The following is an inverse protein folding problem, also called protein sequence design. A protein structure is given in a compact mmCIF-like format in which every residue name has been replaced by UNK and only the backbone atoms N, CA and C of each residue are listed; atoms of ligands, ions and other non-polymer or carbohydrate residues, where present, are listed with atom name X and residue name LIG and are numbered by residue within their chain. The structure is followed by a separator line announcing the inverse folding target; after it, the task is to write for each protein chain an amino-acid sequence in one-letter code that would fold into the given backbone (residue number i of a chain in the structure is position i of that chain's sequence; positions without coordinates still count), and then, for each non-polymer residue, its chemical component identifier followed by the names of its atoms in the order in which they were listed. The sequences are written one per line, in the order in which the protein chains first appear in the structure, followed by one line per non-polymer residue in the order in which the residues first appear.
data_IF_150825234768
#
_entry.id   IF_150825234768
#
_cell.length_a   1.000
_cell.length_b   1.000
_cell.length_c   1.000
_cell.angle_alpha   90.00
_cell.angle_beta   90.00
_cell.angle_gamma   90.00
#
_symmetry.space_group_name_H-M   'P 1'
#
loop_
_entity.id
_entity.type
_entity.pdbx_description
1 polymer ?
#
# COMPACT_ATOMS: atom_id res chain seq x y z
N UNK A 1 36.10 2.67 -23.65
CA UNK A 1 35.25 2.02 -23.59
C UNK A 1 34.30 2.34 -22.20
N UNK A 2 33.61 3.24 -22.45
CA UNK A 2 32.40 3.73 -21.41
C UNK A 2 31.95 2.80 -20.62
N UNK A 3 31.71 1.59 -20.23
CA UNK A 3 31.37 1.02 -19.51
C UNK A 3 29.74 1.85 -19.11
N UNK A 4 28.63 1.35 -19.15
CA UNK A 4 27.43 2.32 -18.99
C UNK A 4 27.16 1.61 -17.67
N UNK A 5 27.72 2.45 -16.15
CA UNK A 5 27.57 1.77 -14.65
C UNK A 5 25.47 1.86 -14.73
N UNK A 6 24.86 0.51 -14.67
CA UNK A 6 23.47 0.41 -14.53
C UNK A 6 23.49 -0.50 -13.08
N UNK A 7 22.62 -0.33 -12.75
CA UNK A 7 21.72 -1.64 -11.52
C UNK A 7 20.68 -1.92 -11.97
N UNK A 8 20.06 -3.31 -11.79
CA UNK A 8 18.72 -3.74 -12.01
C UNK A 8 18.56 -4.05 -10.42
N UNK A 9 17.05 -3.52 -10.10
CA UNK A 9 16.48 -3.54 -8.56
C UNK A 9 14.97 -4.51 -9.11
N UNK A 10 14.89 -5.40 -7.93
CA UNK A 10 13.36 -5.96 -7.93
C UNK A 10 12.83 -4.52 -7.25
N UNK A 11 11.39 -4.30 -7.48
CA UNK A 11 10.57 -3.49 -7.07
C UNK A 11 9.48 -3.94 -6.82
N UNK A 12 9.47 -4.08 -4.99
CA UNK A 12 8.25 -5.01 -4.91
C UNK A 12 6.79 -4.40 -4.60
N UNK A 13 5.50 -4.93 -5.13
CA UNK A 13 4.50 -4.33 -4.76
C UNK A 13 4.11 -4.44 -3.15
N UNK A 14 3.07 -4.10 -2.25
CA UNK A 14 2.58 -4.55 -1.39
C UNK A 14 0.83 -4.76 -0.99
N UNK A 15 0.99 -4.94 -0.01
CA UNK A 15 -0.62 -5.31 0.37
C UNK A 15 -0.31 -4.93 1.45
N UNK A 16 -1.74 -4.87 1.44
CA UNK A 16 -2.51 -4.16 3.28
C UNK A 16 -2.51 -5.38 4.28
N UNK A 17 -2.13 -5.53 4.85
CA UNK A 17 -3.10 -6.88 5.82
C UNK A 17 -4.11 -6.26 7.32
N UNK A 18 -4.10 -5.06 7.25
CA UNK A 18 -5.34 -4.72 8.15
C UNK A 18 -5.08 -2.98 7.23
N UNK A 19 -6.15 -2.43 7.07
CA UNK A 19 -6.28 -1.04 6.76
C UNK A 19 -7.66 -0.04 7.30
N UNK A 20 -7.59 0.58 8.24
CA UNK A 20 -8.53 1.39 8.79
C UNK A 20 -8.46 3.00 8.62
N UNK A 21 -9.49 3.72 8.17
CA UNK A 21 -9.71 5.21 7.57
C UNK A 21 -9.54 6.05 9.20
N UNK A 22 -9.05 6.71 9.68
CA UNK A 22 -8.95 7.16 10.95
C UNK A 22 -9.90 8.91 10.90
N UNK A 23 -10.01 9.06 10.20
CA UNK A 23 -10.20 10.24 10.39
C UNK A 23 -9.52 11.20 9.06
N UNK A 24 -10.39 12.57 8.67
CA UNK A 24 -9.58 13.24 7.20
C UNK A 24 -8.78 14.80 8.07
N UNK A 25 -8.07 15.20 7.71
CA UNK A 25 -7.00 16.40 8.26
C UNK A 25 -7.69 17.45 7.70
N UNK A 26 -7.08 18.56 7.68
CA UNK A 26 -7.77 20.01 7.56
C UNK A 26 -7.41 20.32 6.13
N UNK A 27 -6.07 19.55 5.36
CA UNK A 27 -5.76 19.24 4.30
C UNK A 27 -6.63 18.44 3.01
N UNK A 28 -7.37 18.24 4.34
CA UNK A 28 -8.33 16.81 2.93
C UNK A 28 -7.66 15.94 2.46
N UNK A 29 -6.50 15.40 3.14
CA UNK A 29 -5.89 13.79 3.24
C UNK A 29 -7.18 13.33 4.42
N UNK A 30 -6.99 11.88 4.51
CA UNK A 30 -7.48 11.09 4.85
C UNK A 30 -6.12 10.33 5.59
N UNK A 31 -6.47 10.58 7.66
CA UNK A 31 -5.15 9.82 7.91
C UNK A 31 -6.13 8.13 8.19
N UNK A 32 -4.86 7.59 7.81
CA UNK A 32 -5.08 5.97 8.17
C UNK A 32 -4.41 5.11 9.03
N UNK A 33 -4.84 3.97 9.74
CA UNK A 33 -4.13 3.10 10.43
C UNK A 33 -4.12 2.27 9.94
N UNK A 34 -2.02 1.03 9.41
CA UNK A 34 -2.64 0.31 8.18
C UNK A 34 -1.05 -0.43 8.91
N UNK A 35 -1.29 -1.73 8.67
CA UNK A 35 -0.26 -3.09 8.77
C UNK A 35 0.21 -2.80 6.89
N UNK A 36 1.32 -2.41 6.34
CA UNK A 36 1.58 -2.60 5.12
C UNK A 36 3.21 -3.96 5.05
N UNK A 37 2.53 -4.71 4.36
CA UNK A 37 3.57 -5.95 4.05
C UNK A 37 4.22 -6.01 2.80
N UNK A 38 5.20 -6.19 1.93
CA UNK A 38 5.99 -6.11 0.79
C UNK A 38 5.74 -7.37 0.16
N UNK A 39 5.61 -7.72 -1.00
CA UNK A 39 5.15 -9.17 -1.69
C UNK A 39 6.33 -9.57 -2.29
N UNK A 40 6.14 -11.07 -2.81
CA UNK A 40 6.93 -11.47 -4.16
C UNK A 40 6.45 -11.01 -5.41
N UNK A 41 5.39 -10.28 -5.58
CA UNK A 41 5.29 -10.11 -6.92
C UNK A 41 5.92 -8.61 -6.97
N UNK A 42 6.69 -8.44 -8.10
CA UNK A 42 7.70 -7.04 -8.10
C UNK A 42 7.69 -6.81 -9.58
N UNK A 43 7.72 -5.65 -10.16
CA UNK A 43 8.64 -5.37 -11.11
C UNK A 43 10.07 -5.43 -11.32
N UNK A 44 10.57 -5.30 -12.32
CA UNK A 44 11.99 -5.48 -12.36
C UNK A 44 12.68 -3.88 -13.26
N UNK A 45 13.34 -2.90 -12.34
CA UNK A 45 13.65 -1.70 -12.62
C UNK A 45 15.14 -1.90 -12.74
N UNK A 46 15.68 -1.63 -14.24
CA UNK A 46 17.13 -0.99 -14.46
C UNK A 46 17.25 0.41 -14.58
N UNK A 47 18.32 0.57 -14.04
CA UNK A 47 18.87 1.91 -14.30
C UNK A 47 20.04 2.43 -14.91
N UNK A 48 20.00 2.93 -15.80
CA UNK A 48 21.71 3.19 -16.71
C UNK A 48 21.99 4.71 -16.09
N UNK A 49 23.17 5.18 -16.47
CA UNK A 49 23.92 6.77 -16.31
C UNK A 49 24.57 6.37 -17.77
N UNK A 50 24.14 7.72 -18.06
CA UNK A 50 24.85 8.13 -19.96
C UNK A 50 23.87 8.51 -21.04
N UNK A 51 24.33 9.49 -21.21
CA UNK A 51 23.54 10.25 -22.65
C UNK A 51 23.34 11.45 -22.01
N UNK A 52 22.06 11.83 -22.09
CA UNK A 52 21.73 13.35 -22.04
C UNK A 52 20.23 12.87 -21.44
N UNK A 53 19.57 13.60 -20.80
CA UNK A 53 18.31 13.99 -19.85
C UNK A 53 17.88 12.43 -19.27
N UNK A 54 16.78 12.50 -19.37
CA UNK A 54 16.11 11.22 -18.68
C UNK A 54 15.14 10.48 -19.25
N UNK A 55 15.23 9.25 -19.68
CA UNK A 55 14.81 8.53 -20.29
C UNK A 55 13.67 7.61 -19.53
N UNK A 56 13.17 7.13 -19.52
CA UNK A 56 11.81 5.89 -18.97
C UNK A 56 10.99 5.41 -19.84
N UNK A 57 11.14 3.59 -20.36
CA UNK A 57 10.28 3.32 -21.31
C UNK A 57 9.65 1.48 -20.06
N UNK A 58 9.33 0.84 -20.57
CA UNK A 58 7.84 0.00 -19.74
C UNK A 58 6.86 0.13 -18.93
N UNK A 59 6.33 2.11 -19.71
CA UNK A 59 5.13 2.52 -18.43
C UNK A 59 4.40 3.04 -19.88
N UNK A 60 3.69 2.31 -20.80
CA UNK A 60 2.82 2.51 -21.77
C UNK A 60 1.74 3.28 -21.24
N UNK A 61 1.12 4.41 -22.08
CA UNK A 61 -0.01 5.21 -21.70
C UNK A 61 0.25 6.13 -20.98
N UNK A 62 1.44 6.41 -19.75
CA UNK A 62 1.30 6.85 -18.40
C UNK A 62 2.13 8.59 -19.34
N UNK A 63 1.90 9.33 -19.15
CA UNK A 63 2.12 10.43 -19.50
C UNK A 63 3.37 10.92 -18.38
N UNK A 64 4.84 11.13 -18.97
CA UNK A 64 6.19 11.50 -18.49
C UNK A 64 6.17 12.19 -17.35
N UNK A 65 5.43 13.43 -17.13
CA UNK A 65 5.20 14.02 -16.09
C UNK A 65 4.52 13.35 -14.69
N UNK A 66 3.83 12.85 -15.20
CA UNK A 66 2.98 11.96 -14.19
C UNK A 66 3.47 10.42 -13.84
N UNK A 67 4.57 10.45 -14.64
CA UNK A 67 5.40 8.76 -14.18
C UNK A 67 5.73 8.96 -13.06
N UNK A 68 6.19 7.87 -11.78
CA UNK A 68 6.48 8.51 -10.62
C UNK A 68 7.93 8.00 -10.92
N UNK A 69 8.83 7.10 -11.45
CA UNK A 69 9.88 6.49 -11.92
C UNK A 69 10.71 7.85 -12.76
N UNK A 70 9.37 8.67 -13.77
CA UNK A 70 10.44 9.55 -14.09
C UNK A 70 11.13 11.03 -12.88
N UNK A 71 9.56 11.20 -12.08
CA UNK A 71 9.59 12.26 -10.94
C UNK A 71 10.73 12.00 -9.69
N UNK A 72 10.67 10.61 -9.66
CA UNK A 72 12.46 10.28 -8.59
C UNK A 72 13.59 10.38 -9.25
N UNK A 73 13.51 10.15 -10.55
CA UNK A 73 15.30 10.70 -10.96
C UNK A 73 15.26 12.14 -11.08
N UNK A 74 14.34 13.27 -11.36
CA UNK A 74 14.36 14.63 -11.51
C UNK A 74 14.44 14.70 -10.11
N UNK A 75 13.51 14.23 -9.03
CA UNK A 75 14.13 14.34 -7.45
C UNK A 75 15.52 14.31 -7.13
N UNK A 76 15.63 13.37 -7.46
CA UNK A 76 17.20 12.77 -7.15
C UNK A 76 18.40 13.87 -7.53
N UNK A 77 18.07 14.03 -9.08
CA UNK A 77 19.07 14.60 -9.22
C UNK A 77 19.18 16.25 -8.93
N UNK A 78 18.25 16.78 -8.62
CA UNK A 78 17.92 18.11 -8.38
C UNK A 78 18.85 18.36 -7.32
N UNK A 79 18.26 16.84 -6.27
CA UNK A 79 19.11 17.08 -5.29
C UNK A 79 20.41 17.34 -5.11
N UNK A 80 20.75 16.46 -6.06
CA UNK A 80 22.27 15.88 -5.79
C UNK A 80 23.31 17.10 -6.72
N UNK A 81 22.37 17.69 -7.39
CA UNK A 81 22.92 18.71 -8.89
C UNK A 81 22.79 20.23 -8.69
N UNK A 82 21.43 20.14 -8.12
CA UNK A 82 20.79 21.47 -7.92
C UNK A 82 19.76 21.34 -9.76
N UNK A 83 20.34 20.52 -10.52
CA UNK A 83 18.97 20.40 -11.83
C UNK A 83 19.13 18.97 -12.02
N UNK A 84 17.69 18.77 -12.53
CA UNK A 84 17.34 17.38 -13.06
C UNK A 84 18.31 17.68 -14.76
N UNK A 85 18.35 18.16 -15.28
CA UNK A 85 19.03 18.23 -16.33
C UNK A 85 19.77 19.46 -16.95
N UNK A 86 21.07 19.59 -17.97
CA UNK A 86 21.49 20.15 -18.08
C UNK A 86 23.05 19.65 -17.77
N UNK A 87 24.25 20.84 -18.23
CA UNK A 87 25.62 20.32 -18.02
C UNK A 87 26.02 20.33 -16.64
N UNK A 88 26.47 19.14 -16.35
CA UNK A 88 27.01 18.56 -15.39
C UNK A 88 26.06 17.60 -14.71
N UNK A 89 25.27 17.08 -15.20
CA UNK A 89 24.08 16.57 -14.56
C UNK A 89 24.33 14.97 -15.45
N UNK A 90 24.62 14.11 -15.27
CA UNK A 90 24.25 12.79 -16.17
C UNK A 90 23.10 12.37 -16.11
N UNK A 91 22.64 12.31 -18.21
CA UNK A 91 22.00 11.62 -18.33
C UNK A 91 21.37 10.10 -17.58
N UNK A 92 20.22 10.22 -17.26
CA UNK A 92 19.58 8.32 -16.88
C UNK A 92 18.68 8.04 -17.65
N UNK A 93 19.32 6.61 -17.84
CA UNK A 93 17.60 5.79 -18.80
C UNK A 93 17.32 4.50 -17.53
N UNK A 94 15.82 4.58 -17.56
CA UNK A 94 15.08 3.67 -16.72
C UNK A 94 14.55 3.10 -17.65
N UNK A 95 13.98 1.22 -17.37
CA UNK A 95 13.80 0.72 -18.19
C UNK A 95 12.68 -0.01 -17.02
N UNK A 96 11.54 -0.24 -16.89
CA UNK A 96 10.66 -0.83 -15.88
C UNK A 96 10.11 -2.21 -16.65
N UNK A 97 10.18 -3.31 -16.54
CA UNK A 97 9.63 -4.58 -16.87
C UNK A 97 8.78 -4.90 -16.00
N UNK A 98 7.14 -4.44 -16.09
CA UNK A 98 6.30 -4.73 -15.21
C UNK A 98 4.82 -5.92 -15.12
N UNK A 99 5.18 -6.28 -13.70
CA UNK A 99 4.53 -7.76 -13.59
C UNK A 99 2.97 -7.24 -12.58
N UNK A 100 3.37 -5.50 -11.68
CA UNK A 100 2.47 -5.23 -10.57
C UNK A 100 1.39 -4.62 -11.58
N UNK A 101 -0.35 -5.04 -11.65
CA UNK A 101 -0.62 -4.17 -12.35
C UNK A 101 -1.02 -2.99 -11.97
N UNK A 102 -1.39 -1.91 -13.08
CA UNK A 102 -1.35 -0.71 -12.93
C UNK A 102 -3.07 -0.71 -12.29
N UNK A 103 -2.26 0.20 -11.90
CA UNK A 103 -3.77 0.96 -10.45
C UNK A 103 -4.66 -0.49 -9.96
N UNK A 104 -3.67 -0.97 -9.48
CA UNK A 104 -4.61 -2.43 -8.61
C UNK A 104 -4.35 -2.58 -7.46
N UNK A 105 -3.74 -0.95 -6.81
CA UNK A 105 -3.64 -1.12 -5.18
C UNK A 105 -3.00 -1.68 -4.64
N UNK A 106 -1.75 -1.92 -5.53
CA UNK A 106 -0.34 -2.53 -5.26
C UNK A 106 0.82 -1.60 -4.97
N UNK A 107 1.05 0.00 -4.93
CA UNK A 107 1.75 0.30 -5.30
C UNK A 107 3.22 0.12 -6.37
N UNK A 108 2.64 -0.14 -7.57
CA UNK A 108 3.62 -0.73 -8.41
C UNK A 108 4.34 0.53 -8.57
N UNK A 109 3.54 1.48 -9.15
CA UNK A 109 4.22 3.08 -9.68
C UNK A 109 5.27 3.28 -8.47
N UNK A 110 5.09 3.50 -7.30
CA UNK A 110 5.31 4.13 -6.21
C UNK A 110 6.67 3.02 -5.67
N UNK A 111 6.82 1.67 -5.98
CA UNK A 111 7.65 0.45 -5.83
C UNK A 111 8.85 1.10 -7.22
N UNK A 112 8.72 1.15 -8.08
CA UNK A 112 9.05 1.74 -9.53
C UNK A 112 9.79 2.80 -9.05
N UNK A 113 9.16 3.91 -8.54
CA UNK A 113 10.01 5.04 -8.20
C UNK A 113 11.19 4.84 -6.70
N UNK A 114 10.80 4.34 -6.09
CA UNK A 114 11.57 3.89 -5.05
C UNK A 114 12.67 2.64 -5.30
N UNK A 115 12.52 2.01 -6.32
CA UNK A 115 13.63 1.11 -7.04
C UNK A 115 14.73 2.17 -7.70
N UNK A 116 14.08 3.35 -9.12
CA UNK A 116 15.08 4.57 -9.30
C UNK A 116 15.71 5.47 -7.97
N UNK A 117 15.44 5.61 -6.91
CA UNK A 117 16.18 6.73 -5.93
C UNK A 117 16.94 5.45 -5.00
N UNK A 118 16.49 4.09 -5.25
CA UNK A 118 17.94 3.26 -4.70
C UNK A 118 18.70 3.03 -5.70
N UNK A 119 18.56 3.27 -6.68
CA UNK A 119 19.50 2.60 -8.22
C UNK A 119 20.23 3.63 -8.53
N UNK A 120 20.18 5.36 -8.27
CA UNK A 120 20.53 6.31 -8.32
C UNK A 120 21.53 6.56 -7.20
N UNK A 121 20.78 6.32 -6.19
CA UNK A 121 21.71 6.64 -4.82
C UNK A 121 22.98 5.39 -4.52
N UNK A 122 22.94 4.32 -5.79
CA UNK A 122 23.81 3.44 -5.27
C UNK A 122 24.80 3.62 -6.71
N UNK A 123 24.10 4.21 -7.64
CA UNK A 123 25.37 4.37 -8.88
C UNK A 123 25.98 6.11 -8.70
N UNK A 124 25.44 6.99 -8.17
CA UNK A 124 25.59 8.58 -8.00
C UNK A 124 26.06 8.98 -6.34
N UNK A 125 25.50 8.12 -5.69
CA UNK A 125 25.69 8.69 -4.01
C UNK A 125 25.13 10.00 -3.73
N UNK A 126 25.53 10.21 -2.52
CA UNK A 126 25.47 11.78 -1.58
C UNK A 126 24.27 12.36 -1.55
N UNK A 127 23.24 11.73 -1.44
CA UNK A 127 22.19 12.62 -1.60
C UNK A 127 21.53 12.73 0.29
N UNK A 128 22.28 10.89 0.69
CA UNK A 128 21.49 10.43 1.87
C UNK A 128 20.14 10.09 2.49
N UNK A 129 19.54 9.68 3.45
CA UNK A 129 18.70 8.84 4.08
C UNK A 129 17.74 9.72 4.23
N UNK A 130 17.57 10.36 4.92
CA UNK A 130 16.74 11.71 5.22
C UNK A 130 15.92 12.92 3.65
N UNK A 131 17.27 12.95 2.98
CA UNK A 131 17.02 13.76 1.77
C UNK A 131 16.34 12.20 0.63
N UNK A 132 16.70 11.42 0.50
CA UNK A 132 16.48 10.09 0.06
C UNK A 132 14.40 10.42 0.18
N UNK A 133 14.39 9.99 1.79
CA UNK A 133 13.06 10.03 2.69
C UNK A 133 11.71 11.13 2.24
N UNK A 134 12.78 12.28 1.89
CA UNK A 134 11.71 13.58 1.51
C UNK A 134 11.51 13.61 0.50
N UNK A 135 12.05 12.88 -0.89
CA UNK A 135 11.70 13.37 -2.14
C UNK A 135 10.61 11.84 -2.55
N UNK A 136 11.08 10.75 -1.53
CA UNK A 136 10.14 9.58 -1.73
C UNK A 136 8.80 9.92 -1.10
N UNK A 137 8.49 10.68 -0.08
CA UNK A 137 7.11 11.01 0.42
C UNK A 137 6.47 11.90 -0.43
N UNK A 138 7.36 13.12 -1.03
CA UNK A 138 7.00 14.32 -2.54
C UNK A 138 5.89 13.24 -3.44
N UNK A 139 6.46 12.33 -3.90
CA UNK A 139 6.19 11.61 -5.23
C UNK A 139 5.10 11.03 -4.48
N UNK A 140 4.69 10.54 -3.25
CA UNK A 140 3.37 9.79 -2.91
C UNK A 140 3.43 9.06 -1.67
N UNK A 141 2.61 8.79 -0.65
CA UNK A 141 2.39 8.06 0.29
C UNK A 141 3.04 6.67 0.23
N UNK A 142 2.59 6.28 -0.49
CA UNK A 142 3.16 4.69 -0.59
C UNK A 142 4.99 4.47 -0.99
N UNK A 143 5.54 5.69 -1.56
CA UNK A 143 6.75 5.28 -2.21
C UNK A 143 7.54 5.26 -0.83
N UNK A 144 7.52 6.10 0.47
CA UNK A 144 8.47 6.02 1.64
C UNK A 144 8.64 4.40 1.92
N UNK A 145 7.30 3.64 1.93
CA UNK A 145 7.17 2.25 2.37
C UNK A 145 8.26 1.16 1.24
N UNK A 146 7.73 1.62 0.12
CA UNK A 146 8.50 0.83 -0.54
C UNK A 146 9.94 1.14 -1.18
N UNK A 147 10.36 2.35 -0.19
CA UNK A 147 11.83 2.82 -0.49
C UNK A 147 12.68 1.71 0.62
N UNK A 148 11.74 1.38 1.85
CA UNK A 148 12.22 0.79 2.99
C UNK A 148 11.82 -0.73 2.96
N UNK A 149 10.62 -1.15 2.14
CA UNK A 149 9.78 -2.47 2.36
C UNK A 149 9.84 -3.21 3.40
N UNK A 150 9.77 -4.20 3.64
CA UNK A 150 9.63 -5.48 4.63
C UNK A 150 7.99 -5.49 5.04
N UNK A 151 7.95 -5.27 6.73
CA UNK A 151 6.71 -5.07 7.24
C UNK A 151 6.04 -3.41 8.27
N UNK A 152 5.20 -2.92 7.81
CA UNK A 152 5.37 -2.12 8.64
C UNK A 152 4.11 -1.02 9.35
N UNK A 153 3.80 -0.91 10.69
CA UNK A 153 2.41 -0.31 10.85
C UNK A 153 2.69 1.31 10.03
N UNK A 154 1.97 1.67 9.63
CA UNK A 154 1.66 2.94 9.03
C UNK A 154 0.63 3.84 9.57
N UNK A 155 0.93 5.08 10.05
CA UNK A 155 0.00 5.60 10.29
C UNK A 155 0.27 7.24 9.38
N UNK A 156 -0.42 8.32 10.16
CA UNK A 156 -0.73 9.27 9.27
C UNK A 156 -1.30 9.26 7.87
N UNK A 157 -1.03 10.00 6.80
CA UNK A 157 -1.15 9.42 5.49
C UNK A 157 -0.70 7.99 5.12
N UNK A 158 0.20 7.66 5.64
CA UNK A 158 0.98 6.51 5.85
C UNK A 158 2.31 6.40 5.70
N UNK A 159 2.69 7.76 5.86
CA UNK A 159 4.48 7.76 6.03
C UNK A 159 4.92 7.81 7.41
N UNK A 160 4.25 7.65 8.91
CA UNK A 160 4.81 7.38 9.85
C UNK A 160 4.80 6.14 9.83
N UNK A 161 6.17 5.97 9.76
CA UNK A 161 6.13 4.33 9.45
C UNK A 161 6.92 3.19 10.88
N UNK A 162 6.40 2.17 11.64
CA UNK A 162 7.25 2.10 12.52
C UNK A 162 7.34 -0.08 12.24
N UNK A 163 8.70 -0.26 12.45
CA UNK A 163 8.47 -2.03 11.99
C UNK A 163 7.62 -2.73 12.83
N UNK A 164 7.45 -3.71 11.90
CA UNK A 164 6.51 -5.04 12.72
C UNK A 164 6.98 -6.20 12.05
N UNK A 165 6.54 -6.84 12.97
CA UNK A 165 6.67 -8.68 12.78
C UNK A 165 6.37 -8.93 11.24
N UNK A 166 7.02 -9.26 10.24
CA UNK A 166 6.63 -9.95 9.10
C UNK A 166 5.71 -11.11 9.23
N UNK A 167 5.34 -11.78 8.12
CA UNK A 167 4.44 -12.74 7.95
C UNK A 167 5.31 -13.73 8.53
N UNK A 168 4.86 -15.17 8.80
CA UNK A 168 5.94 -16.31 8.88
C UNK A 168 5.40 -16.96 7.33
N UNK A 169 6.35 -17.51 7.43
CA UNK A 169 6.15 -18.55 5.69
C UNK A 169 4.96 -18.49 5.53
N UNK A 170 4.38 -18.27 4.15
CA UNK A 170 3.16 -18.21 3.28
C UNK A 170 3.32 -18.78 1.76
N UNK A 171 2.42 -18.79 1.57
CA UNK A 171 2.03 -18.47 -0.11
C UNK A 171 0.89 -17.72 0.08
N UNK A 172 1.47 -16.03 -1.37
CA UNK A 172 -0.04 -15.10 -1.60
C UNK A 172 -0.14 -15.82 -3.30
N UNK A 173 -1.59 -15.77 -3.20
CA UNK A 173 -2.19 -15.58 -4.82
C UNK A 173 -3.06 -13.97 -4.55
N UNK A 174 -2.45 -13.83 -6.21
CA UNK A 174 -2.89 -12.33 -6.26
C UNK A 174 -3.73 -12.63 -7.73
N UNK A 175 -5.20 -11.76 -7.74
CA UNK A 175 -6.40 -11.92 -8.52
C UNK A 175 -6.24 -10.43 -8.90
N UNK A 176 -6.22 -10.49 -10.17
CA UNK A 176 -6.92 -8.99 -11.10
C UNK A 176 -8.08 -9.33 -11.57
N UNK A 177 -8.38 -8.11 -12.29
CA UNK A 177 -9.70 -7.62 -12.60
C UNK A 177 -10.93 -7.99 -12.03
N UNK A 178 -10.83 -7.46 -10.52
CA UNK A 178 -11.76 -7.50 -9.20
C UNK A 178 -13.07 -6.54 -9.52
N UNK A 179 -12.96 -6.15 -10.50
CA UNK A 179 -13.72 -5.13 -10.69
C UNK A 179 -13.42 -3.75 -11.27
N UNK A 180 -14.12 -2.59 -11.82
CA UNK A 180 -13.52 -1.40 -12.17
C UNK A 180 -12.94 -0.71 -11.06
N UNK A 181 -11.46 -0.50 -11.51
CA UNK A 181 -11.07 0.63 -11.08
C UNK A 181 -11.66 2.21 -10.76
N UNK A 182 -11.92 2.49 -9.42
CA UNK A 182 -12.75 3.74 -9.05
C UNK A 182 -11.22 4.56 -8.61
N UNK A 183 -11.00 6.08 -8.96
CA UNK A 183 -9.95 6.75 -8.55
C UNK A 183 -10.08 6.47 -6.59
N UNK A 184 -8.86 6.97 -6.01
CA UNK A 184 -8.85 6.47 -4.48
C UNK A 184 -9.49 7.69 -3.79
N UNK A 185 -9.46 8.76 -4.80
CA UNK A 185 -9.99 9.67 -3.62
C UNK A 185 -11.80 9.34 -3.72
N UNK A 186 -12.29 9.11 -4.68
CA UNK A 186 -13.72 8.76 -4.63
C UNK A 186 -14.06 8.07 -3.68
N UNK A 187 -13.45 6.82 -3.78
CA UNK A 187 -13.16 5.84 -2.81
C UNK A 187 -13.13 6.12 -0.95
N UNK A 188 -12.70 7.37 -0.94
CA UNK A 188 -12.38 7.53 0.50
C UNK A 188 -13.76 9.08 -0.05
N UNK A 189 -14.46 9.37 -0.41
CA UNK A 189 -15.28 10.65 -0.13
C UNK A 189 -16.74 9.72 -0.16
N UNK A 190 -16.60 7.96 -0.36
CA UNK A 190 -17.51 7.14 -0.28
C UNK A 190 -17.83 6.93 1.01
N UNK A 191 -16.54 6.80 2.11
CA UNK A 191 -16.04 6.01 3.10
C UNK A 191 -16.83 7.29 4.24
N UNK A 192 -16.46 8.79 3.65
CA UNK A 192 -17.29 9.80 4.36
C UNK A 192 -18.58 10.14 4.84
N UNK A 193 -18.85 9.12 4.03
CA UNK A 193 -20.36 8.99 3.63
C UNK A 193 -21.26 8.10 4.78
N UNK A 194 -20.41 6.82 4.67
CA UNK A 194 -20.78 5.86 5.66
C UNK A 194 -20.53 6.55 6.84
N UNK A 195 -19.32 6.55 7.67
CA UNK A 195 -19.27 7.54 8.21
C UNK A 195 -20.32 8.75 9.24
N UNK A 196 -20.65 9.23 8.28
CA UNK A 196 -21.95 10.19 8.42
C UNK A 196 -23.04 9.28 8.64
N UNK A 197 -23.60 8.33 8.01
CA UNK A 197 -24.83 7.46 8.39
C UNK A 197 -24.51 6.50 9.55
N UNK A 198 -23.65 6.37 10.03
CA UNK A 198 -23.04 5.46 11.58
C UNK A 198 -23.42 6.95 12.67
N UNK A 199 -22.72 7.68 12.17
CA UNK A 199 -23.03 8.55 13.12
C UNK A 199 -24.38 9.42 13.44
N UNK A 200 -25.56 9.67 12.49
CA UNK A 200 -26.60 9.80 12.74
C UNK A 200 -27.86 8.28 12.86
N UNK A 201 -27.56 7.49 12.31
CA UNK A 201 -28.17 6.37 13.07
C UNK A 201 -27.62 6.20 14.72
N UNK A 202 -26.51 6.03 15.19
CA UNK A 202 -26.07 6.03 16.45
C UNK A 202 -26.65 6.96 17.18
N UNK A 203 -26.88 8.52 17.06
CA UNK A 203 -27.29 9.14 17.68
C UNK A 203 -28.88 8.89 17.85
N UNK A 204 -29.64 8.70 16.50
CA UNK A 204 -31.05 8.07 16.42
C UNK A 204 -31.07 7.19 18.28
N UNK A 205 -30.22 6.13 18.07
CA UNK A 205 -30.39 4.78 19.10
C UNK A 205 -29.75 5.27 20.52
N UNK A 206 -29.36 6.43 20.95
CA UNK A 206 -29.03 6.78 22.00
C UNK A 206 -30.21 7.62 22.48
N UNK A 207 -31.04 8.59 21.61
CA UNK A 207 -32.24 8.87 21.80
C UNK A 207 -33.67 7.85 22.53
N UNK A 208 -33.64 6.84 21.09
CA UNK A 208 -33.91 5.61 22.11
C UNK A 208 -33.66 4.91 22.88
N UNK A 209 -32.90 4.85 23.50
CA UNK A 209 -32.23 4.11 24.26
C UNK A 209 -32.02 5.40 25.79
N UNK A 210 -32.97 6.32 26.29
CA UNK A 210 -32.66 6.66 27.31
C UNK A 210 -32.23 6.09 28.56
N UNK A 211 -31.07 6.80 29.03
CA UNK A 211 -30.39 6.85 30.18
C UNK A 211 -30.01 5.05 31.02
N UNK A 212 -28.70 4.51 30.59
CA UNK A 212 -27.57 4.26 31.54
C UNK A 212 -26.38 4.89 31.16
N UNK A 213 -26.17 5.50 32.54
CA UNK A 213 -24.75 6.05 33.09
C UNK A 213 -24.12 5.08 33.28
N UNK A 214 -22.96 4.96 32.85
CA UNK A 214 -21.58 4.05 33.92
C UNK A 214 -20.84 3.59 32.67
N UNK A 215 -19.62 4.56 32.09
CA UNK A 215 -18.79 4.14 31.53
C UNK A 215 -18.08 5.39 31.23
N UNK A 216 -16.65 4.70 32.44
CA UNK A 216 -15.60 5.67 33.03
C UNK A 216 -14.80 6.70 31.59
N UNK A 217 -14.20 7.24 31.95
CA UNK A 217 -13.15 8.31 30.93
C UNK A 217 -12.05 7.35 30.55
N UNK A 218 -11.72 7.46 29.59
CA UNK A 218 -10.22 6.79 29.20
C UNK A 218 -9.63 8.75 28.76
N UNK A 219 -8.65 8.36 29.90
CA UNK A 219 -7.84 10.10 30.04
C UNK A 219 -7.21 10.49 28.55
N UNK A 220 -7.85 12.04 28.76
CA UNK A 220 -7.11 12.41 27.41
C UNK A 220 -5.12 12.71 27.89
N UNK A 221 -4.50 12.26 26.94
CA UNK A 221 -3.25 12.87 26.60
C UNK A 221 -3.15 13.82 25.39
N UNK A 222 -2.72 14.92 26.20
CA UNK A 222 -2.62 16.31 25.51
C UNK A 222 -1.09 15.81 25.21
N UNK A 223 -0.71 16.08 23.83
CA UNK A 223 0.45 16.26 23.49
C UNK A 223 0.46 17.77 22.95
N UNK A 224 1.66 18.62 23.64
CA UNK A 224 1.79 20.16 23.56
C UNK A 224 2.55 19.70 22.14
N UNK A 225 1.93 20.33 20.66
CA UNK A 225 2.15 20.97 19.76
C UNK A 225 0.96 21.15 19.00
N UNK A 226 0.32 22.21 18.68
CA UNK A 226 -0.85 23.36 18.32
C UNK A 226 -0.85 22.34 17.13
N UNK A 227 -1.61 20.82 16.40
CA UNK A 227 -2.24 20.73 15.10
C UNK A 227 -3.80 20.70 15.69
N UNK A 228 -4.73 21.79 15.12
CA UNK A 228 -6.03 21.85 14.91
C UNK A 228 -6.79 20.74 14.25
N UNK A 229 -7.79 20.05 15.32
CA UNK A 229 -8.84 19.41 15.04
C UNK A 229 -8.76 18.44 13.86
N UNK A 230 -8.17 17.36 14.15
CA UNK A 230 -8.54 15.93 13.64
C UNK A 230 -10.05 15.59 14.10
N UNK A 231 -11.02 15.61 12.95
CA UNK A 231 -12.44 14.50 13.31
C UNK A 231 -12.05 12.95 13.01
N UNK A 232 -12.22 13.01 14.48
CA UNK A 232 -12.51 11.70 14.39
C UNK A 232 -13.36 10.83 13.85
N UNK A 233 -13.42 9.87 13.40
CA UNK A 233 -14.52 8.85 13.01
C UNK A 233 -14.85 7.75 14.08
N UNK A 234 -15.85 8.28 14.93
CA UNK A 234 -16.21 8.09 15.99
C UNK A 234 -15.91 6.80 16.42
N UNK A 235 -16.04 6.26 17.81
CA UNK A 235 -16.28 4.96 18.26
C UNK A 235 -17.11 4.26 18.34
N UNK A 236 -18.32 4.53 17.98
CA UNK A 236 -19.65 3.51 17.64
C UNK A 236 -18.94 2.21 16.61
N UNK A 237 -19.57 1.78 17.28
CA UNK A 237 -19.89 -0.05 17.61
C UNK A 237 -20.79 -0.15 16.31
N UNK A 238 -19.78 -0.46 14.90
CA UNK A 238 -20.63 -0.98 14.26
C UNK A 238 -19.90 -0.60 12.73
N UNK A 239 -19.21 -0.34 11.69
CA UNK A 239 -18.84 -0.56 10.50
C UNK A 239 -17.14 -0.12 10.36
N UNK A 240 -16.65 0.66 11.12
CA UNK A 240 -14.99 0.79 10.69
C UNK A 240 -14.16 -0.34 12.15
N UNK A 241 -14.36 -1.24 11.75
CA UNK A 241 -13.63 -2.77 12.68
C UNK A 241 -11.91 -3.02 12.02
N UNK A 242 -11.39 -2.02 11.50
CA UNK A 242 -10.31 -2.51 10.87
C UNK A 242 -9.24 -1.92 11.86
N UNK A 243 -8.75 -2.67 13.03
CA UNK A 243 -7.58 -2.67 13.99
C UNK A 243 -6.18 -2.82 13.65
N UNK A 244 -5.66 -2.00 13.21
CA UNK A 244 -3.97 -2.64 13.30
C UNK A 244 -3.28 -3.05 14.62
N UNK A 245 -3.83 -2.26 16.04
CA UNK A 245 -3.42 -2.88 17.02
C UNK A 245 -4.09 -4.70 16.74
N UNK A 246 -5.08 -5.10 16.52
CA UNK A 246 -5.16 -6.62 16.53
C UNK A 246 -4.17 -7.21 15.75
N UNK A 247 -4.13 -6.76 14.61
CA UNK A 247 -3.35 -7.29 13.47
C UNK A 247 -1.95 -7.54 13.67
N UNK A 248 -1.35 -6.58 14.44
CA UNK A 248 0.07 -6.08 15.14
C UNK A 248 0.10 -7.90 16.42
N UNK A 249 -0.76 -7.54 17.02
CA UNK A 249 -1.08 -9.13 18.18
C UNK A 249 -0.55 -10.08 17.00
N UNK A 250 -1.60 -10.35 16.07
CA UNK A 250 -1.61 -11.19 15.69
C UNK A 250 -0.51 -11.87 14.74
N UNK A 251 0.26 -10.77 14.38
CA UNK A 251 1.92 -11.11 13.92
C UNK A 251 2.91 -11.50 14.87
N UNK A 252 2.37 -10.73 16.14
CA UNK A 252 3.82 -11.70 17.37
C UNK A 252 3.56 -12.98 17.83
N UNK A 253 2.09 -13.12 17.29
CA UNK A 253 1.75 -14.92 17.50
C UNK A 253 2.78 -15.78 16.50
N UNK A 254 2.94 -15.23 15.24
CA UNK A 254 3.33 -15.78 14.13
C UNK A 254 2.23 -17.12 13.91
N UNK A 255 1.01 -17.07 14.33
CA UNK A 255 0.27 -18.17 13.34
C UNK A 255 -0.87 -17.94 12.27
N UNK A 256 -0.06 -18.31 10.89
CA UNK A 256 -0.55 -18.17 9.94
C UNK A 256 -2.52 -17.56 9.69
N UNK A 257 -2.89 -18.54 10.57
CA UNK A 257 -4.69 -18.70 10.81
C UNK A 257 -4.79 -17.56 11.20
N UNK A 258 -4.25 -16.89 13.05
CA UNK A 258 -4.88 -15.92 13.30
C UNK A 258 -4.44 -14.36 12.98
N UNK A 259 -3.06 -14.52 11.99
CA UNK A 259 -3.49 -13.40 11.10
C UNK A 259 -4.45 -13.03 10.21
N UNK A 260 -4.47 -14.11 9.09
CA UNK A 260 -5.65 -14.50 8.18
C UNK A 260 -6.99 -13.90 8.86
N UNK A 261 -7.16 -14.46 10.15
CA UNK A 261 -8.44 -13.54 10.73
C UNK A 261 -8.42 -12.18 11.44
N UNK A 262 -7.50 -12.06 11.51
CA UNK A 262 -7.07 -10.09 11.95
C UNK A 262 -7.25 -9.20 10.46
N UNK A 263 -7.26 -10.41 9.23
CA UNK A 263 -7.02 -9.10 8.25
C UNK A 263 -8.31 -8.18 7.65
N UNK A 264 -8.21 -6.90 7.17
CA UNK A 264 -9.26 -5.71 7.25
C UNK A 264 -9.05 -4.84 6.57
N UNK A 265 -10.01 -4.17 5.60
CA UNK A 265 -10.02 -3.08 4.90
C UNK A 265 -10.97 -2.32 4.43
N UNK A 266 -11.22 -1.47 5.07
CA UNK A 266 -12.22 -0.46 5.01
C UNK A 266 -12.69 0.20 3.78
N UNK A 267 -11.80 -0.08 2.63
CA UNK A 267 -12.67 -0.27 1.24
C UNK A 267 -13.04 -1.04 0.55
N UNK A 268 -13.55 -2.21 1.63
CA UNK A 268 -14.33 -3.22 1.35
C UNK A 268 -15.60 -2.97 1.22
N UNK A 269 -15.89 -1.99 1.84
CA UNK A 269 -17.18 -1.26 2.07
C UNK A 269 -17.45 -0.57 1.55
N UNK A 270 -16.68 0.03 0.32
CA UNK A 270 -17.66 0.40 -0.74
C UNK A 270 -16.86 0.03 -2.13
N UNK A 271 -16.07 -0.92 -1.88
CA UNK A 271 -16.02 -2.28 -3.03
C UNK A 271 -16.58 -3.83 -2.95
N UNK A 272 -18.07 -3.73 -2.99
CA UNK A 272 -18.64 -4.86 -3.34
C UNK A 272 -17.95 -6.06 -4.04
N UNK A 273 -17.35 -5.76 -5.11
CA UNK A 273 -17.10 -6.53 -6.05
C UNK A 273 -15.63 -7.54 -5.85
N UNK A 274 -15.17 -7.36 -4.42
CA UNK A 274 -14.34 -7.87 -4.19
C UNK A 274 -14.41 -9.76 -3.20
N UNK A 275 -16.26 -9.46 -3.22
CA UNK A 275 -16.40 -10.29 -2.45
C UNK A 275 -16.61 -11.77 -2.83
N UNK A 276 -16.83 -11.87 -4.24
CA UNK A 276 -17.07 -12.82 -4.87
C UNK A 276 -15.99 -13.72 -5.18
N UNK A 277 -14.75 -12.75 -5.56
CA UNK A 277 -12.88 -13.10 -5.46
C UNK A 277 -12.65 -13.77 -3.95
N UNK A 278 -12.93 -13.60 -3.18
CA UNK A 278 -12.75 -13.53 -1.54
C UNK A 278 -13.50 -14.33 -1.23
N UNK A 279 -14.71 -15.33 -1.88
CA UNK A 279 -15.47 -16.32 -1.18
C UNK A 279 -14.52 -17.10 -2.09
N UNK A 280 -14.36 -16.89 -3.49
CA UNK A 280 -13.51 -18.21 -3.94
C UNK A 280 -12.25 -18.50 -3.85
N UNK A 281 -11.84 -17.59 -3.13
CA UNK A 281 -10.11 -17.93 -2.75
C UNK A 281 -10.29 -18.93 -1.19
N UNK A 282 -11.11 -18.29 -0.44
CA UNK A 282 -11.38 -18.80 0.96
C UNK A 282 -11.77 -20.16 0.73
N UNK A 283 -12.83 -20.46 -0.09
CA UNK A 283 -13.77 -21.42 -0.52
C UNK A 283 -12.63 -22.64 -0.88
N UNK A 284 -11.74 -22.53 -1.50
CA UNK A 284 -10.69 -23.62 -2.21
C UNK A 284 -9.57 -23.18 -1.50
N UNK A 285 -9.64 -22.90 -0.06
CA UNK A 285 -8.21 -23.52 0.75
C UNK A 285 -7.19 -21.80 1.06
N UNK A 286 -7.86 -20.65 0.75
CA UNK A 286 -7.09 -19.58 1.27
C UNK A 286 -7.45 -19.30 2.82
N UNK A 287 -6.61 -19.04 3.67
CA UNK A 287 -6.91 -18.99 5.47
C UNK A 287 -7.70 -17.67 4.99
N UNK A 288 -7.45 -16.65 4.52
CA UNK A 288 -8.09 -15.20 3.90
C UNK A 288 -8.01 -14.97 3.13
N UNK A 289 -8.67 -13.88 2.24
CA UNK A 289 -8.61 -13.11 1.29
C UNK A 289 -9.35 -11.53 1.36
N UNK A 290 -8.01 -10.47 0.93
CA UNK A 290 -8.46 -9.48 1.43
C UNK A 290 -8.30 -8.39 -0.08
N UNK A 291 -8.79 -7.42 0.37
CA UNK A 291 -8.65 -6.34 -1.40
C UNK A 291 -7.06 -5.75 -0.84
N UNK A 292 -6.48 -5.42 -1.97
CA UNK A 292 -5.26 -5.02 -2.31
C UNK A 292 -5.60 -2.88 -2.02
N UNK A 293 -5.09 -2.63 -1.07
CA UNK A 293 -5.65 -1.07 -0.55
C UNK A 293 -6.71 -0.80 -1.17
N UNK A 294 -7.05 0.12 -2.42
CA UNK A 294 -8.20 0.41 -2.46
C UNK A 294 -8.87 0.03 -3.97
N UNK A 295 -7.81 -0.94 -4.20
CA UNK A 295 -8.03 -2.21 -4.89
C UNK A 295 -7.63 -1.55 -6.37
N UNK A 296 -8.39 -2.34 -7.84
CA UNK A 296 -9.30 -3.27 -7.38
C UNK A 296 -9.22 -5.03 -7.28
N UNK A 297 -7.56 -5.21 -7.04
CA UNK A 297 -6.80 -6.70 -6.87
C UNK A 297 -7.12 -7.07 -5.47
N UNK A 298 -7.44 -8.41 -5.39
CA UNK A 298 -8.03 -9.35 -4.22
C UNK A 298 -6.30 -10.55 -3.75
N UNK A 299 -5.79 -10.54 -2.95
CA UNK A 299 -4.88 -11.41 -2.43
C UNK A 299 -5.81 -12.26 -1.52
N UNK A 300 -5.08 -13.57 -1.55
CA UNK A 300 -5.67 -14.79 -1.03
C UNK A 300 -4.23 -15.02 0.01
N UNK A 301 -4.35 -15.55 1.21
CA UNK A 301 -3.46 -16.07 1.88
C UNK A 301 -3.44 -17.01 2.28
N UNK A 302 -2.27 -18.48 1.74
CA UNK A 302 -2.55 -19.75 2.10
C UNK A 302 -1.27 -20.41 2.89
N UNK A 303 -1.08 -21.41 3.45
CA UNK A 303 -0.42 -22.36 3.88
C UNK A 303 1.22 -22.25 3.27
N UNK A 304 2.26 -22.34 3.88
CA UNK A 304 3.58 -22.33 3.02
C UNK A 304 3.19 -23.95 2.26
N UNK A 305 3.71 -23.62 0.62
CA UNK A 305 3.73 -24.88 -0.05
C UNK A 305 2.47 -25.19 -0.68
N UNK A 306 1.29 -24.96 0.24
CA UNK A 306 -0.05 -25.63 -0.56
C UNK A 306 -0.70 -25.38 -1.57
N UNK A 307 -1.27 -26.09 -1.77
CA UNK A 307 -1.29 -26.59 -3.28
C UNK A 307 -2.87 -25.61 -3.57
N UNK A 308 -2.46 -24.71 -4.99
CA UNK A 308 -3.63 -23.98 -4.98
C UNK A 308 -4.50 -23.96 -6.20
N UNK A 309 -3.76 -25.05 -6.53
CA UNK A 309 -4.54 -25.77 -8.32
C UNK A 309 -6.19 -25.08 -8.25
N UNK A 310 -6.84 -25.65 -7.33
CA UNK A 310 -8.21 -25.48 -7.28
C UNK A 310 -8.59 -23.94 -7.14
N UNK A 311 -7.92 -23.56 -6.33
CA UNK A 311 -8.09 -21.91 -6.16
C UNK A 311 -8.21 -21.53 -7.39
N UNK A 312 -6.92 -21.21 -8.27
CA UNK A 312 -6.59 -20.89 -9.37
C UNK A 312 -7.57 -21.43 -10.82
N UNK A 313 -8.12 -22.53 -10.75
CA UNK A 313 -8.83 -22.93 -11.59
C UNK A 313 -10.63 -22.27 -11.54
N UNK A 314 -10.35 -22.27 -10.42
CA UNK A 314 -12.14 -21.75 -9.69
C UNK A 314 -12.09 -19.99 -10.29
N UNK A 315 -11.25 -19.45 -9.79
CA UNK A 315 -10.56 -17.99 -10.10
C UNK A 315 -10.88 -17.74 -11.86
N UNK A 316 -9.92 -18.83 -12.40
CA UNK A 316 -9.82 -18.17 -13.85
C UNK A 316 -11.32 -18.42 -14.14
N UNK A 317 -11.88 -19.79 -14.03
CA UNK A 317 -13.30 -20.20 -14.31
C UNK A 317 -14.23 -19.52 -14.29
N UNK A 318 -14.30 -17.98 -13.09
CA UNK A 318 -15.19 -16.96 -13.07
C UNK A 318 -14.93 -16.28 -13.72
N UNK A 319 -13.80 -15.82 -14.54
CA UNK A 319 -13.62 -14.99 -15.55
C UNK A 319 -12.36 -13.97 -15.22
N UNK A 320 -11.77 -13.83 -13.76
CA UNK A 320 -10.78 -13.04 -13.38
C UNK A 320 -9.03 -13.70 -13.41
N UNK A 321 -8.34 -12.52 -13.58
CA UNK A 321 -6.77 -13.29 -13.88
C UNK A 321 -6.17 -13.63 -12.64
N UNK A 322 -5.36 -14.96 -12.78
CA UNK A 322 -4.35 -14.92 -11.30
C UNK A 322 -3.04 -14.12 -11.77
N UNK A 323 -2.75 -12.87 -11.29
CA UNK A 323 -1.58 -12.17 -11.50
C UNK A 323 -0.28 -12.97 -10.85
N UNK A 324 -0.60 -13.81 -9.96
CA UNK A 324 0.80 -14.38 -9.05
C UNK A 324 -0.03 -15.20 -8.14
N UNK A 325 1.43 -16.18 -8.38
CA UNK A 325 1.19 -17.37 -7.70
C UNK A 325 2.61 -17.45 -6.43
N UNK A 326 3.12 -17.01 -5.89
CA UNK A 326 4.16 -17.23 -4.98
C UNK A 326 4.29 -17.74 -3.28
N UNK A 327 5.68 -17.93 -3.22
CA UNK A 327 5.81 -18.50 -1.65
C UNK A 327 6.80 -17.24 -1.08
N UNK A 328 6.69 -17.28 -0.23
CA UNK A 328 7.73 -16.23 0.69
C UNK A 328 7.91 -17.14 2.16
N UNK A 329 9.28 -17.57 2.16
CA UNK A 329 9.98 -18.39 3.33
C UNK A 329 9.87 -17.73 3.85
N UNK A 330 10.30 -17.98 4.98
CA UNK A 330 11.08 -17.35 6.46
C UNK A 330 12.48 -16.86 5.80
N UNK A 331 12.64 -15.11 6.57
CA UNK A 331 13.64 -15.03 6.43
C UNK A 331 14.65 -15.54 6.98
#
# INVERSE_FOLDING_TARGET
MNCKESVTLRAPGKINLSLSVTGRRADGYHTVDTVMHETGLCDVVTVSLGGRGISVSGTDGIARESNLAYRAAVGYLRARFGAAEGDGTPGVTVEIEKHIPVSGGMAGGSADAAAVLRALDSLIGGVGGETLGSIALSLGADVPFCLVGGAMHCTGIGEVMTPCRRLPPHRLMVVGDCGVKRSTARMYAELDGYAQVDAADSERHAEEVGSVRDAAPYAEGIGADGVLGVGTYGNGTGAFCSDAHGMLQALDTAELRRIAGAMSNDFELVNPACTDVKRLLTGNGALGALLCGSGPSVFGLFEYGADVDAAEEAVRAAGYTVLYVGDSPAD
#
